data_IF_501486235141
#
_entry.id   IF_501486235141
#
_cell.length_a   1.000
_cell.length_b   1.000
_cell.length_c   1.000
_cell.angle_alpha   90.00
_cell.angle_beta   90.00
_cell.angle_gamma   90.00
#
_symmetry.space_group_name_H-M   'P 1'
#
loop_
_entity.id
_entity.type
_entity.pdbx_description
1 polymer ?
#
# COMPACT_ATOMS: atom_id res chain seq x y z
N UNK A 1 -5.25 8.21 17.83
CA UNK A 1 -5.71 9.25 16.37
C UNK A 1 -4.32 9.03 15.73
N UNK A 2 -4.85 8.66 14.70
CA UNK A 2 -4.20 9.06 13.20
C UNK A 2 -4.30 10.57 12.81
N UNK A 3 -3.51 11.39 13.23
CA UNK A 3 -3.35 12.85 12.91
C UNK A 3 -3.37 12.83 11.27
N UNK A 4 -4.03 13.41 10.85
CA UNK A 4 -4.44 13.59 9.42
C UNK A 4 -2.94 14.01 8.80
N UNK A 5 -2.06 14.79 9.16
CA UNK A 5 -0.75 15.70 9.12
C UNK A 5 0.13 14.18 9.31
N UNK A 6 0.62 13.29 9.52
CA UNK A 6 1.39 12.41 9.22
C UNK A 6 1.28 11.62 7.88
N UNK A 7 -0.04 11.73 7.11
CA UNK A 7 -0.07 10.67 5.84
C UNK A 7 -0.27 9.37 6.20
N UNK A 8 0.26 8.36 5.14
CA UNK A 8 0.21 7.10 5.17
C UNK A 8 1.34 5.83 5.69
N UNK A 9 0.70 4.81 6.09
CA UNK A 9 2.03 4.05 6.94
C UNK A 9 2.34 3.16 5.99
N UNK A 10 3.51 3.33 5.72
CA UNK A 10 4.68 2.16 4.54
C UNK A 10 5.50 1.55 5.50
N UNK A 11 5.57 0.70 4.51
CA UNK A 11 6.97 -0.39 4.99
C UNK A 11 8.01 0.14 4.12
N UNK A 12 9.52 0.18 4.19
CA UNK A 12 10.75 0.21 3.47
C UNK A 12 10.93 -1.47 2.83
N UNK A 13 10.49 -0.85 1.45
CA UNK A 13 10.91 -2.81 0.59
C UNK A 13 12.15 -2.90 0.93
N UNK A 14 13.39 -2.26 1.05
CA UNK A 14 14.76 -2.85 1.34
C UNK A 14 15.18 -2.75 2.33
N UNK A 15 14.81 -2.02 3.79
CA UNK A 15 15.14 -2.46 5.25
C UNK A 15 14.31 -3.01 6.01
N UNK A 16 12.80 -2.89 5.34
CA UNK A 16 11.46 -3.63 6.40
C UNK A 16 10.91 -2.78 7.13
N UNK A 17 11.68 -1.34 7.64
CA UNK A 17 11.21 -0.43 8.54
C UNK A 17 10.17 0.06 8.01
N UNK A 18 9.06 0.00 9.05
CA UNK A 18 7.58 0.55 9.00
C UNK A 18 7.42 2.15 9.13
N UNK A 19 7.30 3.47 8.49
CA UNK A 19 7.38 4.10 8.79
C UNK A 19 6.03 5.63 8.10
N UNK A 20 6.25 6.76 8.80
CA UNK A 20 4.74 7.08 7.56
C UNK A 20 5.48 8.25 6.87
N UNK A 21 4.70 8.45 5.54
CA UNK A 21 5.19 9.33 4.77
C UNK A 21 4.82 11.01 4.38
N UNK A 22 4.55 11.64 5.61
CA UNK A 22 3.95 12.84 6.69
C UNK A 22 3.37 13.55 4.87
N UNK A 23 2.80 12.68 4.14
CA UNK A 23 2.44 13.43 2.74
C UNK A 23 3.06 12.98 1.55
N UNK A 24 4.17 13.08 1.64
CA UNK A 24 5.20 12.62 0.44
C UNK A 24 4.89 10.98 -0.06
N UNK A 25 3.55 10.93 -0.82
CA UNK A 25 3.14 9.84 -1.27
C UNK A 25 4.04 9.44 -2.73
N UNK A 26 4.53 10.02 -3.08
CA UNK A 26 5.06 9.88 -4.33
C UNK A 26 6.31 10.86 -4.91
N UNK A 27 7.43 10.97 -4.20
CA UNK A 27 8.03 9.51 -3.99
C UNK A 27 8.35 9.45 -2.80
N UNK A 28 8.09 8.25 -2.17
CA UNK A 28 8.19 7.77 -0.54
C UNK A 28 9.74 7.85 -0.39
N UNK A 29 10.57 8.34 0.68
CA UNK A 29 12.11 8.43 1.17
C UNK A 29 11.47 7.94 2.38
N UNK A 30 12.68 6.46 2.75
CA UNK A 30 12.88 5.78 4.05
C UNK A 30 13.44 6.53 4.59
N UNK A 31 13.26 6.80 6.17
CA UNK A 31 13.94 7.78 7.45
C UNK A 31 14.71 6.68 7.62
N UNK A 32 15.30 5.41 7.35
CA UNK A 32 15.84 4.77 8.32
C UNK A 32 17.24 4.71 7.18
N UNK A 33 16.90 4.28 5.65
CA UNK A 33 18.01 4.08 4.53
C UNK A 33 18.19 5.15 3.34
N UNK A 34 17.12 6.07 3.98
CA UNK A 34 17.40 6.95 2.39
C UNK A 34 17.06 6.47 1.24
N UNK A 35 16.17 5.27 1.19
CA UNK A 35 15.86 5.05 -0.26
C UNK A 35 14.53 5.38 -0.51
N UNK A 36 14.53 5.92 -1.81
CA UNK A 36 13.18 6.26 -2.62
C UNK A 36 12.50 5.43 -3.35
N UNK A 37 11.30 5.15 -2.97
CA UNK A 37 10.54 4.35 -3.93
C UNK A 37 9.41 4.37 -4.40
N UNK A 38 8.58 4.36 -5.53
CA UNK A 38 7.37 4.79 -5.75
C UNK A 38 6.39 3.53 -5.33
N UNK A 39 5.94 4.10 -4.20
CA UNK A 39 4.43 2.64 -3.76
C UNK A 39 3.51 2.45 -5.34
N UNK A 40 3.64 2.04 -6.47
CA UNK A 40 2.72 1.42 -7.27
C UNK A 40 1.23 1.05 -6.66
N UNK A 41 0.45 1.64 -6.80
CA UNK A 41 -0.83 1.29 -6.16
C UNK A 41 -1.50 0.04 -7.01
N UNK A 42 -1.42 -1.02 -6.17
CA UNK A 42 -1.65 -2.13 -6.25
C UNK A 42 -3.33 -2.00 -6.98
N UNK A 43 -3.14 -2.09 -8.55
CA UNK A 43 -4.73 -1.85 -9.52
C UNK A 43 -4.99 -3.38 -8.70
N UNK A 44 -5.85 -3.30 -7.90
CA UNK A 44 -6.90 -4.19 -7.50
C UNK A 44 -7.22 -5.11 -8.45
N UNK A 45 -6.63 -6.46 -9.32
CA UNK A 45 -6.52 -6.72 -10.57
C UNK A 45 -7.80 -8.26 -10.69
N UNK A 46 -9.08 -8.06 -10.82
CA UNK A 46 -9.90 -8.96 -11.01
C UNK A 46 -10.19 -9.74 -10.20
N UNK A 47 -11.09 -9.64 -8.77
CA UNK A 47 -12.03 -10.48 -8.12
C UNK A 47 -12.33 -11.34 -9.43
N UNK A 48 -12.49 -12.75 -9.79
CA UNK A 48 -13.51 -13.63 -10.04
C UNK A 48 -14.90 -13.10 -9.23
N UNK A 49 -15.21 -12.94 -10.59
CA UNK A 49 -17.16 -12.96 -10.10
C UNK A 49 -17.69 -14.63 -9.16
N UNK A 50 -18.39 -14.38 -8.50
CA UNK A 50 -18.17 -15.82 -7.64
C UNK A 50 -18.78 -16.98 -8.99
N UNK A 51 -18.76 -17.99 -9.51
CA UNK A 51 -19.71 -17.86 -10.61
C UNK A 51 -21.16 -19.14 -9.49
N UNK A 52 -22.22 -18.36 -10.01
CA UNK A 52 -23.28 -18.22 -9.16
C UNK A 52 -23.86 -19.82 -9.42
N UNK A 53 -23.79 -20.69 -8.47
CA UNK A 53 -23.96 -22.20 -8.02
C UNK A 53 -25.29 -22.62 -9.03
N UNK A 54 -24.99 -23.62 -10.31
CA UNK A 54 -25.72 -24.51 -10.49
C UNK A 54 -26.60 -25.39 -9.94
N UNK A 55 -28.03 -24.96 -9.87
CA UNK A 55 -28.69 -25.54 -9.02
C UNK A 55 -29.87 -26.23 -10.20
N UNK A 56 -29.68 -27.36 -10.68
CA UNK A 56 -30.34 -27.94 -11.64
C UNK A 56 -31.50 -29.14 -10.26
N UNK A 57 -32.38 -28.88 -9.75
CA UNK A 57 -33.07 -29.56 -9.65
C UNK A 57 -35.32 -28.74 -9.16
#
# INVERSE_FOLDING_TARGET
MVKPEWGTKRACPKCGTRFYDLGNEDPVTCIACAVTFNPEPILKSKQPLPFEQVKAD
#
